data_IF_916285662931
#
_entry.id   IF_916285662931
#
_cell.length_a   1.000
_cell.length_b   1.000
_cell.length_c   1.000
_cell.angle_alpha   90.00
_cell.angle_beta   90.00
_cell.angle_gamma   90.00
#
_symmetry.space_group_name_H-M   'P 1'
#
loop_
_entity.id
_entity.type
_entity.pdbx_description
1 polymer ?
#
# COMPACT_ATOMS: atom_id res chain seq x y z
N UNK A 1 -8.00 -10.82 15.20
CA UNK A 1 -8.08 -9.50 15.61
C UNK A 1 -7.20 -8.95 14.91
N UNK A 2 -7.98 -8.16 13.61
CA UNK A 2 -7.91 -7.26 12.57
C UNK A 2 -8.37 -5.90 12.44
N UNK A 3 -8.48 -5.60 14.21
CA UNK A 3 -9.50 -4.62 14.26
C UNK A 3 -8.67 -3.52 14.20
N UNK A 4 -8.94 -2.19 13.79
CA UNK A 4 -7.97 -0.91 13.88
C UNK A 4 -8.12 -0.86 15.20
N UNK A 5 -6.48 -0.69 15.58
CA UNK A 5 -5.99 -0.48 17.16
C UNK A 5 -6.07 1.08 17.10
N UNK A 6 -7.57 1.44 18.42
CA UNK A 6 -7.56 2.70 18.94
C UNK A 6 -8.16 3.38 17.41
N UNK A 7 -9.05 2.55 16.40
CA UNK A 7 -9.52 3.72 15.24
C UNK A 7 -8.28 4.48 14.85
N UNK A 8 -6.85 4.38 15.18
CA UNK A 8 -5.70 5.13 14.79
C UNK A 8 -4.83 4.55 13.37
N UNK A 9 -5.17 3.04 13.44
CA UNK A 9 -4.23 2.45 12.80
C UNK A 9 -5.27 1.47 12.06
N UNK A 10 -4.82 0.98 10.48
CA UNK A 10 -5.41 -0.22 10.21
C UNK A 10 -4.50 -0.99 9.23
N UNK A 11 -4.52 -2.50 8.90
CA UNK A 11 -3.77 -3.00 8.13
C UNK A 11 -4.53 -3.42 6.76
N UNK A 12 -5.80 -2.68 6.83
CA UNK A 12 -6.70 -3.10 5.51
C UNK A 12 -6.22 -2.06 4.54
N UNK A 13 -6.12 -2.50 3.05
CA UNK A 13 -5.28 -2.00 1.91
C UNK A 13 -6.05 -1.27 1.57
N UNK A 14 -5.43 -0.20 0.97
CA UNK A 14 -5.89 0.56 0.94
C UNK A 14 -5.26 2.23 0.81
N UNK A 15 -4.17 2.31 1.66
CA UNK A 15 -3.70 3.87 1.97
C UNK A 15 -2.26 3.74 1.06
N UNK A 16 -1.66 4.88 0.70
CA UNK A 16 -0.52 4.57 -0.15
C UNK A 16 0.61 6.24 0.70
N UNK A 17 1.47 6.10 0.85
CA UNK A 17 2.34 7.03 1.33
C UNK A 17 2.94 7.83 0.09
N UNK A 18 3.11 9.27 -0.23
CA UNK A 18 3.45 10.21 -1.18
C UNK A 18 4.85 10.75 -0.86
N UNK A 19 5.46 10.29 -2.09
CA UNK A 19 6.72 10.96 -1.64
C UNK A 19 6.78 11.84 -2.94
N UNK A 20 8.15 12.80 -2.88
CA UNK A 20 8.40 13.81 -3.59
C UNK A 20 9.87 14.32 -3.36
N UNK A 21 11.04 14.00 -4.49
CA UNK A 21 11.88 14.28 -4.91
C UNK A 21 12.75 13.20 -3.28
N UNK A 22 12.48 12.62 -3.16
CA UNK A 22 13.07 11.45 -2.34
C UNK A 22 12.53 11.26 -0.68
N UNK A 23 11.42 12.92 -0.21
CA UNK A 23 10.65 12.41 1.03
C UNK A 23 9.33 12.06 0.84
N UNK A 24 9.28 11.69 2.37
CA UNK A 24 7.32 10.80 2.55
C UNK A 24 6.91 12.36 2.93
N UNK A 25 6.10 12.70 2.21
CA UNK A 25 5.09 14.24 2.60
C UNK A 25 3.98 14.01 3.59
N UNK A 26 3.32 12.66 3.44
CA UNK A 26 2.05 12.23 3.66
C UNK A 26 1.39 11.00 3.11
N UNK A 27 0.53 10.59 2.65
CA UNK A 27 -0.35 9.54 2.41
C UNK A 27 -1.85 9.75 1.86
N UNK A 28 -2.26 9.48 1.17
CA UNK A 28 -3.54 9.32 0.34
C UNK A 28 -3.74 7.77 0.88
N UNK A 29 -5.53 7.17 1.09
CA UNK A 29 -6.03 6.48 1.30
C UNK A 29 -7.59 6.69 1.01
N UNK A 30 -7.95 4.99 0.48
CA UNK A 30 -9.91 4.89 0.07
C UNK A 30 -10.01 4.25 1.14
N UNK A 31 -11.43 4.25 1.32
CA UNK A 31 -12.28 3.36 1.83
C UNK A 31 -13.55 2.88 1.32
N UNK A 32 -14.07 2.06 1.30
CA UNK A 32 -15.45 1.35 1.56
C UNK A 32 -15.75 0.77 -0.15
N UNK A 33 -14.46 0.14 -0.71
CA UNK A 33 -14.45 -0.40 -1.70
C UNK A 33 -13.73 -1.91 -1.55
N UNK A 34 -13.42 -3.29 -2.21
CA UNK A 34 -12.38 -4.04 -2.24
C UNK A 34 -10.85 -3.19 -1.79
N UNK A 35 -10.49 -3.72 -1.30
CA UNK A 35 -8.96 -3.41 -0.85
C UNK A 35 -8.06 -3.06 -2.23
N UNK A 36 -8.64 -4.28 -3.52
CA UNK A 36 -7.99 -3.39 -4.90
C UNK A 36 -8.58 -2.46 -5.40
N UNK A 37 -9.86 -2.15 -5.31
CA UNK A 37 -10.73 -0.86 -5.74
C UNK A 37 -9.86 0.41 -4.91
N UNK A 38 -10.09 0.13 -2.92
CA UNK A 38 -9.76 1.55 -2.55
C UNK A 38 -8.03 2.07 -3.45
N UNK A 39 -7.13 0.63 -3.37
CA UNK A 39 -5.55 0.95 -3.84
C UNK A 39 -5.88 1.29 -4.99
N UNK A 40 -6.98 1.33 -5.86
CA UNK A 40 -6.95 1.83 -7.31
C UNK A 40 -7.07 3.31 -7.28
N UNK A 41 -8.46 3.78 -6.05
CA UNK A 41 -8.92 5.20 -5.57
C UNK A 41 -7.10 6.07 -5.21
N UNK A 42 -6.84 5.15 -4.11
CA UNK A 42 -5.30 5.78 -3.55
C UNK A 42 -4.36 6.15 -4.72
N UNK A 43 -4.37 4.83 -5.81
CA UNK A 43 -3.19 5.57 -6.58
C UNK A 43 -3.41 6.36 -7.56
N UNK A 44 -5.03 6.98 -7.81
CA UNK A 44 -5.36 7.67 -9.24
C UNK A 44 -5.06 9.41 -7.71
N UNK A 45 -5.27 9.03 -6.59
CA UNK A 45 -5.21 10.42 -6.09
C UNK A 45 -3.78 10.82 -5.68
N UNK A 46 -2.74 9.85 -5.71
CA UNK A 46 -1.39 9.99 -5.69
C UNK A 46 -0.98 10.58 -7.09
N UNK A 47 -1.30 9.94 -7.93
CA UNK A 47 -0.49 10.39 -9.50
C UNK A 47 -1.23 11.85 -9.57
N UNK A 48 -2.44 12.48 -9.07
CA UNK A 48 -3.10 13.53 -9.49
C UNK A 48 -1.88 14.87 -9.05
N UNK A 49 -0.69 14.63 -7.71
CA UNK A 49 -0.10 14.94 -6.78
C UNK A 49 1.23 15.85 -7.82
N UNK A 50 1.71 16.44 -8.60
CA UNK A 50 3.13 16.94 -9.10
C UNK A 50 3.89 16.64 -8.31
N UNK A 51 5.09 15.76 -9.67
CA UNK A 51 6.38 15.66 -8.77
C UNK A 51 6.14 14.16 -7.80
N UNK A 52 4.84 13.86 -7.36
CA UNK A 52 4.86 12.79 -6.35
C UNK A 52 5.43 11.30 -7.57
N UNK A 53 6.11 10.97 -6.74
CA UNK A 53 6.60 9.26 -7.26
C UNK A 53 5.74 8.46 -6.23
N UNK A 54 5.78 7.08 -6.27
CA UNK A 54 4.73 5.98 -5.68
C UNK A 54 5.62 4.71 -5.78
N UNK A 55 5.06 4.13 -4.84
CA UNK A 55 5.43 2.58 -4.98
C UNK A 55 4.28 1.83 -6.10
N UNK A 56 4.91 2.34 -7.49
CA UNK A 56 3.69 1.64 -8.32
C UNK A 56 3.92 0.07 -8.43
N UNK A 57 4.77 -0.63 -7.43
CA UNK A 57 5.42 -1.73 -7.79
C UNK A 57 4.92 -2.19 -5.89
N UNK A 58 4.24 -1.93 -5.26
CA UNK A 58 3.84 -1.89 -3.75
C UNK A 58 2.83 -2.62 -4.43
N UNK A 59 3.34 -4.29 -4.37
CA UNK A 59 2.59 -5.49 -4.21
C UNK A 59 1.60 -5.26 -2.79
N UNK A 60 0.62 -5.34 -2.14
CA UNK A 60 0.54 -6.22 -1.00
C UNK A 60 1.08 -7.35 -0.90
N UNK A 61 1.26 -8.02 0.62
CA UNK A 61 1.43 -9.16 0.77
C UNK A 61 0.26 -9.48 0.59
N UNK A 62 -0.51 -10.49 -0.33
CA UNK A 62 -1.68 -11.04 -0.37
C UNK A 62 -2.00 -12.12 1.42
N UNK A 63 -3.52 -12.39 1.46
CA UNK A 63 -3.49 -13.11 2.55
C UNK A 63 -2.63 -14.90 2.41
N UNK A 64 -2.34 -15.26 1.26
CA UNK A 64 -1.50 -15.66 1.56
C UNK A 64 0.08 -16.15 1.79
N UNK A 65 0.32 -15.08 1.63
CA UNK A 65 1.99 -14.55 2.05
C UNK A 65 2.01 -13.71 3.47
N UNK A 66 2.07 -14.31 4.56
CA UNK A 66 1.75 -14.35 5.73
C UNK A 66 2.72 -13.73 6.89
N UNK A 67 4.15 -13.53 6.18
CA UNK A 67 5.88 -13.35 6.14
C UNK A 67 5.92 -14.10 7.74
N UNK A 68 5.11 -15.02 8.22
CA UNK A 68 5.60 -15.61 9.29
C UNK A 68 6.31 -16.20 9.24
N UNK A 69 6.96 -16.90 8.13
CA UNK A 69 7.98 -17.93 7.91
C UNK A 69 9.35 -16.92 7.41
N UNK A 70 10.37 -16.25 7.99
CA UNK A 70 11.60 -15.26 7.82
C UNK A 70 12.21 -16.12 6.61
N UNK A 71 12.85 -15.35 5.60
CA UNK A 71 13.55 -15.88 4.32
C UNK A 71 12.54 -17.02 3.34
N UNK A 72 12.20 -16.02 2.08
CA UNK A 72 12.12 -17.49 0.86
C UNK A 72 11.87 -16.04 -0.49
N UNK A 73 13.25 -15.81 -0.96
CA UNK A 73 13.94 -16.21 -2.35
C UNK A 73 13.36 -15.06 -3.01
N UNK A 74 15.04 -13.73 -3.62
CA UNK A 74 14.21 -12.77 -4.38
C UNK A 74 14.25 -13.22 -6.14
N UNK A 75 14.12 -14.48 -6.25
CA UNK A 75 13.74 -15.15 -7.47
C UNK A 75 12.75 -14.89 -8.25
N UNK A 76 11.22 -14.91 -7.21
CA UNK A 76 9.93 -15.00 -7.49
C UNK A 76 9.42 -13.89 -8.11
N UNK A 77 10.47 -12.62 -8.63
CA UNK A 77 9.58 -11.72 -8.89
C UNK A 77 9.98 -11.22 -10.41
N UNK A 78 10.66 -11.91 -11.34
CA UNK A 78 10.77 -12.37 -12.67
C UNK A 78 9.96 -13.80 -13.40
N UNK A 79 8.79 -13.36 -13.54
CA UNK A 79 8.22 -13.79 -14.96
C UNK A 79 6.99 -12.99 -15.25
#
# INVERSE_FOLDING_TARGET
MTLAQENKWTNLIGGLPIRVDGFVLGAVAAGSGTGTQDLAVARAGARAIPGADMFEDFAFMGAEDTGIIRGSHPEKVRD
#
